data_IF_920438116941
#
_entry.id   IF_920438116941
#
_cell.length_a   1.000
_cell.length_b   1.000
_cell.length_c   1.000
_cell.angle_alpha   90.00
_cell.angle_beta   90.00
_cell.angle_gamma   90.00
#
_symmetry.space_group_name_H-M   'P 1'
#
loop_
_entity.id
_entity.type
_entity.pdbx_description
1 polymer ?
#
# COMPACT_ATOMS: atom_id res chain seq x y z
N UNK A 1 12.11 -2.83 8.64
CA UNK A 1 13.88 -2.62 8.95
C UNK A 1 14.19 -3.08 7.60
N UNK A 2 14.08 -4.42 7.07
CA UNK A 2 14.92 -4.80 5.54
C UNK A 2 15.09 -4.21 4.60
N UNK A 3 13.65 -4.13 4.24
CA UNK A 3 13.71 -3.07 3.33
C UNK A 3 14.08 -1.51 3.29
N UNK A 4 13.82 -1.15 3.97
CA UNK A 4 14.39 0.51 4.83
C UNK A 4 15.68 0.84 5.72
N UNK A 5 16.32 1.58 5.65
CA UNK A 5 17.37 1.66 6.52
C UNK A 5 17.42 3.05 7.32
N UNK A 6 16.80 3.55 6.11
CA UNK A 6 16.85 5.78 7.10
C UNK A 6 15.07 5.74 7.11
N UNK A 7 14.33 5.48 6.06
CA UNK A 7 12.77 6.07 6.06
C UNK A 7 12.28 5.35 7.16
N UNK A 8 11.37 6.22 7.47
CA UNK A 8 10.54 5.76 8.63
C UNK A 8 9.69 4.82 8.15
N UNK A 9 9.42 4.14 7.05
CA UNK A 9 8.08 2.97 7.05
C UNK A 9 9.22 1.88 7.10
N UNK A 10 10.51 1.75 7.89
CA UNK A 10 11.51 1.08 8.43
C UNK A 10 10.52 0.49 9.71
N UNK A 11 9.62 1.04 10.37
CA UNK A 11 8.65 0.97 11.60
C UNK A 11 7.52 0.19 11.25
N UNK A 12 7.34 -0.66 11.94
CA UNK A 12 6.06 -1.43 11.84
C UNK A 12 5.09 -0.64 12.66
N UNK A 13 4.14 0.04 11.98
CA UNK A 13 3.13 0.57 12.39
C UNK A 13 1.92 0.35 13.39
N UNK A 14 2.23 -0.77 14.30
CA UNK A 14 1.76 -1.28 15.43
C UNK A 14 2.81 -1.16 16.41
N UNK A 15 3.77 -0.61 16.03
CA UNK A 15 4.63 -0.47 17.38
C UNK A 15 5.69 -1.84 17.71
N UNK A 16 6.73 -1.50 17.88
CA UNK A 16 7.85 -2.44 18.29
C UNK A 16 7.45 -3.54 19.45
N UNK A 17 7.03 -2.60 20.51
CA UNK A 17 7.37 -3.72 21.29
C UNK A 17 6.23 -3.22 22.53
N UNK A 18 5.30 -4.13 23.37
CA UNK A 18 4.27 -3.95 24.71
C UNK A 18 4.74 -2.50 25.60
N UNK A 19 5.87 -2.67 26.04
CA UNK A 19 6.79 -1.96 27.10
C UNK A 19 6.62 -0.43 26.22
N UNK A 20 6.38 -0.20 25.45
CA UNK A 20 6.59 1.31 24.77
C UNK A 20 5.13 1.90 25.06
N UNK A 21 3.82 0.72 24.75
CA UNK A 21 2.20 0.81 25.73
C UNK A 21 2.44 1.47 27.13
N UNK A 22 2.82 0.51 27.45
CA UNK A 22 3.33 0.37 29.00
C UNK A 22 3.88 1.76 29.65
N UNK A 23 4.81 1.87 28.84
CA UNK A 23 5.71 3.28 29.10
C UNK A 23 5.05 4.84 28.64
N UNK A 24 3.84 5.01 28.01
CA UNK A 24 3.20 5.81 27.41
C UNK A 24 2.66 6.64 28.72
N UNK A 25 3.41 7.79 28.77
CA UNK A 25 2.13 8.80 29.94
C UNK A 25 1.16 9.67 29.21
N UNK A 26 0.19 9.99 30.02
CA UNK A 26 -1.30 11.17 29.53
C UNK A 26 -0.51 12.20 29.01
N UNK A 27 0.54 12.54 29.57
CA UNK A 27 1.50 13.92 28.62
C UNK A 27 2.06 13.34 27.62
N UNK A 28 2.58 12.42 27.44
CA UNK A 28 3.22 12.01 25.83
C UNK A 28 1.94 11.95 24.91
N UNK A 29 0.74 11.44 25.50
CA UNK A 29 -0.47 11.03 24.43
C UNK A 29 -0.90 12.26 24.18
N UNK A 30 -1.00 13.37 25.41
CA UNK A 30 -1.41 14.88 24.86
C UNK A 30 -0.41 15.69 24.35
N UNK A 31 0.57 15.86 24.30
CA UNK A 31 1.44 16.10 23.33
C UNK A 31 1.45 15.99 21.72
N UNK A 32 1.44 14.50 21.51
CA UNK A 32 1.21 14.03 20.25
C UNK A 32 0.10 14.58 19.63
N UNK A 33 -1.23 14.23 20.44
CA UNK A 33 -2.49 14.78 19.83
C UNK A 33 -2.41 16.18 19.87
N UNK A 34 -2.14 17.37 20.42
CA UNK A 34 -1.82 18.46 20.41
C UNK A 34 -1.01 18.96 19.12
N UNK A 35 -0.09 17.84 18.61
CA UNK A 35 0.64 18.35 17.95
C UNK A 35 0.45 17.38 16.65
N UNK A 36 -0.36 16.83 16.41
CA UNK A 36 -0.62 16.13 14.96
C UNK A 36 -2.16 16.03 14.91
N UNK A 37 -2.93 16.35 15.65
CA UNK A 37 -4.58 16.21 15.63
C UNK A 37 -4.99 17.90 15.63
N UNK A 38 -4.14 18.97 14.91
CA UNK A 38 -4.86 20.10 14.86
C UNK A 38 -5.57 20.41 13.32
N UNK A 39 -6.25 21.54 13.75
CA UNK A 39 -7.11 21.84 11.76
C UNK A 39 -6.02 22.41 10.73
N UNK A 40 -5.10 22.18 11.30
CA UNK A 40 -3.80 22.98 10.09
C UNK A 40 -2.90 21.66 9.51
N UNK A 41 -3.47 20.51 10.42
CA UNK A 41 -2.92 18.64 9.83
C UNK A 41 -4.07 18.18 9.35
N UNK A 42 -4.72 18.56 9.27
CA UNK A 42 -6.33 18.16 8.92
C UNK A 42 -7.32 18.16 7.59
N UNK A 43 -7.49 17.29 7.13
CA UNK A 43 -8.30 17.24 5.81
C UNK A 43 -10.08 16.49 6.30
N UNK A 44 -10.66 17.15 6.46
CA UNK A 44 -12.32 17.26 6.52
C UNK A 44 -12.96 16.68 5.19
N UNK A 45 -13.31 16.02 4.53
CA UNK A 45 -14.44 15.52 3.66
C UNK A 45 -16.02 15.07 3.81
N UNK A 46 -16.58 15.42 3.50
CA UNK A 46 -17.91 15.10 3.77
C UNK A 46 -18.71 14.40 2.36
N UNK A 47 -19.77 13.66 2.46
CA UNK A 47 -20.10 13.41 1.29
C UNK A 47 -21.64 12.72 1.14
N UNK A 48 -22.64 12.93 1.11
CA UNK A 48 -24.05 12.79 1.62
C UNK A 48 -25.25 14.01 0.83
N UNK A 49 -26.17 13.90 1.33
CA UNK A 49 -27.50 14.22 0.94
C UNK A 49 -27.66 15.72 2.15
N UNK A 50 -26.26 16.57 1.79
CA UNK A 50 -26.11 17.83 2.85
C UNK A 50 -26.30 19.49 1.67
N UNK A 51 -26.68 20.39 2.37
CA UNK A 51 -25.97 21.43 1.48
C UNK A 51 -24.61 22.20 1.81
N UNK A 52 -24.12 22.30 0.60
CA UNK A 52 -22.52 22.93 0.93
C UNK A 52 -22.72 23.75 2.34
N UNK A 53 -23.67 25.00 1.94
CA UNK A 53 -23.06 25.62 3.20
C UNK A 53 -23.66 25.50 4.82
N UNK A 54 -24.72 24.19 4.70
CA UNK A 54 -25.18 23.80 6.02
C UNK A 54 -23.67 22.66 6.59
N UNK A 55 -23.11 22.38 5.17
CA UNK A 55 -21.91 21.71 6.21
C UNK A 55 -20.43 22.57 6.43
N UNK A 56 -20.26 23.29 5.85
CA UNK A 56 -19.33 24.62 6.45
C UNK A 56 -20.09 24.89 7.54
N UNK A 57 -21.48 25.11 7.74
CA UNK A 57 -22.20 25.73 8.94
C UNK A 57 -21.40 24.75 10.50
N UNK A 58 -21.65 23.49 10.07
CA UNK A 58 -21.21 22.83 11.02
C UNK A 58 -19.76 22.93 11.24
N UNK A 59 -18.69 22.09 10.11
CA UNK A 59 -17.71 22.21 10.10
C UNK A 59 -16.99 23.68 11.08
N UNK A 60 -17.39 24.70 11.07
CA UNK A 60 -16.99 25.64 11.72
C UNK A 60 -17.59 25.84 13.04
N UNK A 61 -18.95 25.09 13.30
CA UNK A 61 -19.04 25.37 14.59
C UNK A 61 -18.34 24.35 15.92
N UNK A 62 -17.63 23.54 14.84
CA UNK A 62 -17.21 22.13 15.78
C UNK A 62 -15.91 21.88 16.18
N UNK A 63 -15.39 22.56 14.70
CA UNK A 63 -13.39 22.75 14.73
C UNK A 63 -13.32 24.11 14.62
N UNK A 64 -13.64 25.18 14.19
CA UNK A 64 -13.67 26.74 14.01
C UNK A 64 -13.08 26.68 15.47
N UNK A 65 -13.09 26.96 16.71
CA UNK A 65 -12.72 27.28 17.46
C UNK A 65 -11.24 26.25 18.14
N UNK A 66 -10.74 24.85 17.80
CA UNK A 66 -9.72 24.77 17.37
C UNK A 66 -8.66 25.36 17.04
N UNK A 67 -7.33 25.59 17.78
CA UNK A 67 -6.12 26.35 17.44
C UNK A 67 -5.60 25.49 16.63
N UNK A 68 -4.70 26.00 16.03
CA UNK A 68 -3.58 25.36 14.96
C UNK A 68 -2.56 24.86 15.87
N UNK A 69 -1.58 24.15 15.61
CA UNK A 69 -0.45 23.46 16.05
C UNK A 69 0.82 24.21 15.82
N UNK A 70 0.46 24.33 14.58
CA UNK A 70 1.86 25.15 14.36
C UNK A 70 3.36 24.39 14.67
N UNK A 71 2.73 22.43 14.32
CA UNK A 71 3.68 21.75 14.29
C UNK A 71 5.27 21.97 13.61
N UNK A 72 6.68 21.56 13.92
CA UNK A 72 7.28 21.20 12.84
C UNK A 72 6.71 20.34 11.86
N UNK A 73 7.33 20.97 10.57
CA UNK A 73 7.10 20.23 9.68
C UNK A 73 8.30 18.76 9.71
N UNK A 74 7.42 18.07 9.48
CA UNK A 74 8.81 17.08 9.92
C UNK A 74 9.27 16.55 8.13
N UNK A 75 11.06 16.68 8.43
CA UNK A 75 11.32 16.40 7.25
C UNK A 75 11.91 14.58 7.38
N UNK A 76 11.02 14.06 6.46
CA UNK A 76 11.38 12.75 6.31
C UNK A 76 12.08 12.82 5.27
N UNK A 77 13.44 11.62 5.82
CA UNK A 77 14.53 11.45 4.75
C UNK A 77 14.31 10.38 4.17
N UNK A 78 15.13 10.66 2.50
CA UNK A 78 14.68 9.80 1.37
C UNK A 78 15.26 8.33 2.26
N UNK A 79 14.84 7.40 1.70
CA UNK A 79 15.49 6.12 1.82
C UNK A 79 16.75 6.04 0.48
N UNK A 80 17.90 5.82 0.89
CA UNK A 80 19.25 5.55 0.02
C UNK A 80 18.69 4.30 -1.03
N UNK A 81 19.12 4.55 -2.21
CA UNK A 81 18.80 3.60 -3.37
C UNK A 81 19.90 2.02 -2.36
N UNK A 82 19.28 1.17 -3.04
CA UNK A 82 19.80 -0.17 -2.97
C UNK A 82 20.62 -0.67 -3.48
N UNK A 83 21.85 -1.20 -2.91
CA UNK A 83 23.13 -1.77 -4.21
C UNK A 83 23.25 -2.49 -4.01
N UNK A 84 22.87 -3.56 -2.90
CA UNK A 84 23.32 -4.73 -2.80
C UNK A 84 21.80 -5.93 -2.37
N UNK A 85 21.30 -7.11 -2.47
CA UNK A 85 20.90 -7.94 -1.37
C UNK A 85 20.40 -7.96 0.11
N UNK A 86 19.55 -7.96 0.35
CA UNK A 86 19.49 -8.12 1.70
C UNK A 86 18.73 -9.36 1.64
N UNK A 87 19.06 -10.18 3.29
CA UNK A 87 18.72 -11.31 3.59
C UNK A 87 18.28 -11.57 5.16
N UNK A 88 16.90 -12.37 5.68
CA UNK A 88 16.69 -12.53 6.89
C UNK A 88 16.01 -13.21 6.93
N UNK A 89 16.33 -14.95 7.99
CA UNK A 89 15.44 -16.01 7.91
C UNK A 89 14.79 -15.60 9.49
N UNK A 90 13.35 -15.66 9.52
CA UNK A 90 13.09 -15.45 10.85
C UNK A 90 12.01 -16.24 11.73
N UNK A 91 13.11 -17.59 12.12
CA UNK A 91 12.01 -18.73 12.41
C UNK A 91 10.78 -18.56 13.31
N UNK A 92 9.66 -18.84 13.03
CA UNK A 92 8.45 -19.00 13.73
C UNK A 92 7.90 -20.31 14.13
N UNK A 93 7.95 -20.87 15.38
CA UNK A 93 7.07 -22.22 15.71
C UNK A 93 5.41 -21.73 15.69
N UNK A 94 4.95 -21.17 15.58
CA UNK A 94 3.75 -20.84 15.91
C UNK A 94 2.92 -20.95 14.33
N UNK A 95 3.77 -20.62 13.29
CA UNK A 95 3.26 -20.96 11.72
C UNK A 95 3.18 -22.10 11.45
N UNK A 96 2.02 -22.98 10.98
CA UNK A 96 2.02 -24.36 9.81
C UNK A 96 2.65 -24.25 8.78
N UNK A 97 3.15 -23.55 8.18
CA UNK A 97 4.27 -23.55 6.98
C UNK A 97 4.74 -22.17 6.56
N UNK A 98 5.95 -22.50 5.88
CA UNK A 98 6.80 -21.54 5.98
C UNK A 98 6.38 -20.52 4.59
N UNK A 99 6.93 -19.80 4.89
CA UNK A 99 6.55 -18.25 3.74
C UNK A 99 7.77 -17.29 3.30
N UNK A 100 7.62 -17.14 1.85
CA UNK A 100 9.12 -16.05 1.31
C UNK A 100 8.18 -14.69 1.43
N UNK A 101 8.64 -13.47 1.40
CA UNK A 101 8.30 -12.32 0.94
C UNK A 101 9.82 -12.01 0.28
N UNK A 102 9.59 -11.91 -1.41
CA UNK A 102 10.50 -11.02 -2.00
C UNK A 102 9.92 -9.47 -1.90
N UNK A 103 10.68 -8.83 -1.83
CA UNK A 103 10.52 -7.18 -2.18
C UNK A 103 11.38 -6.26 -2.92
N UNK A 104 10.97 -5.44 -3.42
CA UNK A 104 11.66 -4.02 -4.53
C UNK A 104 11.38 -2.82 -4.18
N UNK A 105 12.04 -2.23 -3.83
CA UNK A 105 11.55 -0.98 -3.96
C UNK A 105 11.01 -0.15 -5.53
N UNK A 106 9.92 0.72 -5.27
CA UNK A 106 9.42 1.18 -6.15
C UNK A 106 9.31 2.72 -5.45
N UNK A 107 8.74 3.44 -6.84
CA UNK A 107 8.40 4.79 -7.33
C UNK A 107 7.02 5.10 -5.81
N UNK A 108 6.23 6.19 -5.48
CA UNK A 108 5.50 6.62 -4.06
C UNK A 108 4.55 6.78 -5.00
N UNK A 109 3.39 7.01 -4.80
CA UNK A 109 2.06 7.19 -4.83
C UNK A 109 1.58 8.09 -5.99
N UNK A 110 2.18 8.72 -5.80
CA UNK A 110 2.29 9.88 -7.04
C UNK A 110 3.17 9.77 -8.36
N UNK A 111 3.55 8.76 -8.60
CA UNK A 111 5.05 8.56 -9.68
C UNK A 111 4.09 7.99 -10.74
N UNK A 112 4.96 7.70 -12.15
CA UNK A 112 3.83 6.87 -13.06
C UNK A 112 4.74 5.28 -13.16
N UNK A 113 5.63 5.22 -12.32
CA UNK A 113 6.09 3.76 -11.79
C UNK A 113 5.01 3.08 -10.70
N UNK A 114 4.48 4.15 -9.70
CA UNK A 114 3.59 3.07 -9.17
C UNK A 114 2.24 2.51 -9.73
N UNK A 115 1.78 3.06 -11.03
CA UNK A 115 0.79 2.66 -11.96
C UNK A 115 1.36 1.79 -12.80
N UNK A 116 2.09 1.43 -13.28
CA UNK A 116 2.95 0.67 -14.09
C UNK A 116 3.26 -0.75 -12.80
N UNK A 117 3.83 -0.44 -11.91
CA UNK A 117 3.45 -1.81 -11.16
C UNK A 117 2.25 -1.90 -10.37
N UNK A 118 1.54 -1.57 -9.97
CA UNK A 118 0.04 -1.76 -10.26
C UNK A 118 -0.36 -2.52 -11.06
N UNK A 119 -0.75 -2.40 -12.16
CA UNK A 119 -0.57 -2.73 -13.23
C UNK A 119 0.37 -4.42 -13.23
N UNK A 120 1.10 -4.76 -12.92
CA UNK A 120 2.27 -5.58 -13.28
C UNK A 120 1.77 -6.34 -11.98
N UNK A 121 1.50 -5.80 -11.09
CA UNK A 121 1.14 -6.86 -9.88
C UNK A 121 -0.06 -7.52 -9.71
N UNK A 122 -1.21 -6.71 -10.84
CA UNK A 122 -2.44 -7.18 -10.68
C UNK A 122 -2.36 -7.99 -12.13
N UNK A 123 -1.36 -8.36 -12.91
CA UNK A 123 -1.91 -9.54 -14.25
C UNK A 123 -0.50 -11.02 -13.43
N UNK A 124 0.58 -10.52 -12.35
CA UNK A 124 1.12 -11.58 -11.90
C UNK A 124 -0.01 -12.45 -10.96
N UNK A 125 -0.83 -11.68 -9.85
CA UNK A 125 -1.55 -11.96 -8.85
C UNK A 125 -2.70 -11.86 -9.07
N UNK A 126 -3.65 -11.13 -9.65
CA UNK A 126 -4.80 -10.99 -9.46
C UNK A 126 -6.02 -12.05 -9.88
N UNK A 127 -6.62 -12.98 -9.48
CA UNK A 127 -7.28 -13.77 -9.86
C UNK A 127 -6.73 -15.37 -10.23
N UNK A 128 -7.26 -16.10 -10.43
CA UNK A 128 -6.99 -17.53 -10.64
C UNK A 128 -6.11 -17.35 -12.32
N UNK A 129 -6.71 -16.74 -12.89
CA UNK A 129 -6.10 -16.66 -13.99
C UNK A 129 -4.72 -16.14 -14.41
N UNK A 130 -4.52 -15.26 -13.57
CA UNK A 130 -2.48 -14.43 -12.86
C UNK A 130 -1.98 -15.87 -13.53
N UNK A 131 -0.83 -15.06 -14.32
CA UNK A 131 1.31 -15.72 -14.11
C UNK A 131 1.20 -16.77 -12.87
N UNK A 132 1.34 -15.94 -11.72
CA UNK A 132 2.03 -16.76 -10.72
C UNK A 132 0.20 -17.74 -9.98
N UNK A 133 -0.76 -17.77 -10.32
CA UNK A 133 -1.85 -18.58 -10.02
C UNK A 133 -1.80 -19.76 -10.56
N UNK A 134 -1.49 -19.52 -11.80
CA UNK A 134 -1.55 -20.71 -13.22
C UNK A 134 -0.32 -21.76 -12.76
N UNK A 135 0.84 -21.04 -12.85
CA UNK A 135 2.24 -21.13 -12.83
C UNK A 135 2.58 -22.25 -11.87
N UNK A 136 2.12 -21.63 -10.60
CA UNK A 136 3.05 -21.89 -9.32
C UNK A 136 2.27 -22.36 -8.19
N UNK A 137 0.92 -22.01 -8.28
CA UNK A 137 -0.03 -23.13 -7.39
C UNK A 137 -1.11 -24.21 -8.41
N UNK A 138 -1.36 -23.82 -9.33
CA UNK A 138 -2.17 -25.17 -9.98
C UNK A 138 -1.58 -26.01 -10.49
N UNK A 139 0.04 -25.67 -11.33
CA UNK A 139 0.33 -26.85 -12.18
C UNK A 139 1.48 -26.85 -11.64
N UNK A 140 2.59 -26.23 -11.36
CA UNK A 140 3.57 -26.30 -9.72
C UNK A 140 3.33 -26.93 -8.49
N UNK A 141 2.41 -26.70 -8.18
CA UNK A 141 1.85 -26.86 -6.64
C UNK A 141 2.85 -26.38 -5.64
N UNK A 142 3.87 -25.42 -5.59
CA UNK A 142 4.92 -25.47 -4.28
C UNK A 142 4.30 -23.91 -3.82
N UNK A 143 2.86 -23.46 -3.60
CA UNK A 143 2.58 -22.56 -3.05
C UNK A 143 0.88 -23.01 -2.77
N UNK A 144 0.25 -22.62 -1.76
CA UNK A 144 -1.14 -22.83 -1.33
C UNK A 144 -1.55 -21.16 -1.59
N UNK A 145 -0.76 -20.15 -1.22
CA UNK A 145 -1.09 -19.19 -1.43
C UNK A 145 0.31 -18.65 -2.18
N UNK A 146 -0.07 -17.43 -3.00
CA UNK A 146 1.22 -16.47 -3.63
C UNK A 146 0.65 -15.57 -4.08
N UNK A 147 1.10 -14.14 -3.82
CA UNK A 147 0.56 -12.78 -4.43
C UNK A 147 1.61 -11.91 -4.44
N UNK A 148 1.48 -10.70 -5.59
CA UNK A 148 2.30 -10.10 -5.73
C UNK A 148 1.33 -8.52 -5.63
N UNK A 149 1.89 -7.62 -5.00
CA UNK A 149 1.13 -6.29 -4.50
C UNK A 149 2.19 -4.97 -4.15
N UNK A 150 1.35 -3.40 -4.77
CA UNK A 150 2.34 -2.72 -4.48
C UNK A 150 1.84 -2.18 -3.14
N UNK A 151 2.85 -1.55 -2.12
CA UNK A 151 2.61 -0.97 -1.02
C UNK A 151 1.66 0.40 -0.96
N UNK A 152 1.62 1.12 -2.07
CA UNK A 152 0.80 1.97 -2.41
C UNK A 152 0.87 3.13 -1.24
N UNK A 153 2.08 3.47 -1.14
CA UNK A 153 2.02 4.89 0.31
C UNK A 153 2.71 6.16 -0.41
N UNK A 154 1.88 7.58 0.08
CA UNK A 154 2.63 8.55 -0.17
C UNK A 154 3.91 8.18 -1.07
N UNK A 155 5.15 8.04 0.43
CA UNK A 155 6.33 7.89 -0.47
C UNK A 155 7.25 6.62 -0.93
N UNK A 156 8.31 6.73 -1.54
CA UNK A 156 8.72 5.30 -2.39
C UNK A 156 8.35 4.07 -1.45
N UNK A 157 7.99 3.30 -2.11
CA UNK A 157 6.68 2.20 -1.73
C UNK A 157 7.76 0.71 -1.82
N UNK A 158 6.89 0.54 -2.09
CA UNK A 158 7.57 -1.83 -2.21
C UNK A 158 6.26 -2.48 -2.96
N UNK A 159 7.11 -3.27 -4.30
CA UNK A 159 6.67 -4.21 -4.96
C UNK A 159 7.17 -5.54 -4.36
N UNK A 160 6.04 -6.39 -3.59
CA UNK A 160 5.95 -7.30 -2.85
C UNK A 160 5.76 -8.59 -3.60
N UNK A 161 6.16 -9.91 -3.62
CA UNK A 161 5.97 -11.00 -3.73
C UNK A 161 5.81 -11.81 -2.21
N UNK A 162 4.73 -12.32 -1.85
CA UNK A 162 4.05 -13.07 -0.49
C UNK A 162 3.71 -14.22 -0.94
N UNK A 163 4.51 -15.06 -0.35
CA UNK A 163 4.28 -16.92 -0.95
C UNK A 163 4.30 -17.79 0.58
N UNK A 164 2.75 -18.09 0.79
CA UNK A 164 3.01 -19.46 1.73
C UNK A 164 3.19 -20.60 0.59
N UNK A 165 4.64 -21.40 1.20
CA UNK A 165 4.51 -22.31 0.69
C UNK A 165 3.63 -23.77 1.16
N UNK A 166 3.45 -25.00 -0.09
CA UNK A 166 3.02 -26.44 0.20
C UNK A 166 3.49 -26.86 0.93
N UNK A 167 2.84 -28.04 1.91
CA UNK A 167 3.63 -28.76 2.71
C UNK A 167 5.35 -29.43 1.98
N UNK A 168 6.01 -29.48 2.39
CA UNK A 168 6.77 -30.18 2.17
C UNK A 168 8.06 -29.72 0.55
N UNK A 169 7.91 -28.83 0.47
CA UNK A 169 8.39 -27.96 -0.48
C UNK A 169 9.74 -27.38 0.14
N UNK A 170 10.84 -26.89 -0.41
CA UNK A 170 11.53 -26.67 0.40
C UNK A 170 11.67 -25.02 -0.17
N UNK A 171 12.09 -24.04 0.35
CA UNK A 171 12.23 -22.72 0.42
C UNK A 171 12.79 -22.25 -1.16
N UNK A 172 14.44 -23.02 -1.16
CA UNK A 172 14.88 -22.36 -2.67
C UNK A 172 14.20 -23.15 -3.83
N UNK A 173 13.73 -23.85 -3.26
CA UNK A 173 12.75 -24.38 -4.53
C UNK A 173 11.93 -23.45 -4.65
N UNK A 174 11.21 -22.89 -3.98
CA UNK A 174 9.93 -21.84 -4.22
C UNK A 174 10.95 -20.65 -4.32
N UNK A 175 11.80 -20.21 -4.21
CA UNK A 175 12.41 -18.98 -4.30
C UNK A 175 12.48 -18.70 -5.59
N UNK A 176 13.59 -20.34 -6.00
CA UNK A 176 13.64 -20.00 -7.36
C UNK A 176 12.65 -20.62 -8.53
N UNK A 177 11.71 -20.92 -8.39
CA UNK A 177 10.05 -20.78 -9.26
C UNK A 177 9.66 -19.26 -9.53
N UNK A 178 9.67 -18.13 -8.30
CA UNK A 178 9.36 -17.12 -8.41
C UNK A 178 10.32 -16.02 -9.28
N UNK A 179 11.49 -16.46 -8.76
CA UNK A 179 12.81 -15.73 -9.89
C UNK A 179 12.85 -16.09 -11.35
N UNK A 180 12.59 -17.45 -11.66
CA UNK A 180 11.95 -17.58 -13.20
C UNK A 180 10.36 -17.15 -13.84
N UNK A 181 9.67 -17.66 -12.52
CA UNK A 181 8.23 -16.17 -13.15
C UNK A 181 8.83 -14.85 -13.51
N UNK A 182 9.45 -13.95 -12.31
CA UNK A 182 10.17 -13.11 -12.92
C UNK A 182 10.56 -12.60 -14.23
N UNK A 183 11.90 -13.46 -14.48
CA UNK A 183 12.66 -13.86 -15.54
C UNK A 183 11.38 -13.89 -17.05
N UNK A 184 10.50 -14.44 -16.93
CA UNK A 184 9.49 -15.18 -17.88
C UNK A 184 8.45 -13.85 -18.32
N UNK A 185 8.30 -12.92 -17.48
CA UNK A 185 7.81 -11.70 -17.38
C UNK A 185 8.29 -10.42 -17.67
N UNK A 186 8.96 -10.73 -17.54
CA UNK A 186 10.68 -9.47 -18.29
C UNK A 186 10.99 -10.07 -19.55
N UNK A 187 10.96 -11.48 -20.11
CA UNK A 187 11.75 -11.94 -21.52
C UNK A 187 10.00 -11.89 -22.01
N UNK A 188 8.86 -12.72 -22.00
CA UNK A 188 7.58 -12.58 -22.58
C UNK A 188 7.35 -11.63 -22.71
N UNK A 189 6.57 -11.49 -24.15
CA UNK A 189 5.51 -10.34 -24.33
C UNK A 189 4.29 -10.34 -23.10
N UNK A 190 4.07 -9.26 -23.00
CA UNK A 190 2.33 -8.73 -22.05
C UNK A 190 1.70 -8.97 -23.60
N UNK A 191 0.08 -9.75 -23.39
CA UNK A 191 -0.46 -10.05 -24.11
C UNK A 191 -1.37 -9.11 -23.61
N UNK A 192 -2.06 -7.83 -24.98
CA UNK A 192 -3.12 -7.14 -25.29
C UNK A 192 -4.41 -7.69 -24.16
N UNK A 193 -5.04 -8.93 -23.92
CA UNK A 193 -5.63 -9.53 -22.99
C UNK A 193 -5.41 -9.23 -21.99
N UNK A 194 -4.24 -9.55 -21.61
CA UNK A 194 -4.07 -9.03 -19.91
C UNK A 194 -3.91 -7.81 -19.43
N UNK A 195 -3.71 -7.16 -20.44
CA UNK A 195 -3.86 -5.62 -20.20
C UNK A 195 -5.33 -5.30 -19.92
N UNK A 196 -6.17 -5.32 -21.02
CA UNK A 196 -7.41 -5.25 -21.06
C UNK A 196 -8.51 -5.93 -19.84
N UNK A 197 -7.76 -6.94 -20.08
CA UNK A 197 -8.75 -7.79 -18.84
C UNK A 197 -8.30 -6.84 -16.90
N UNK A 198 -7.44 -6.31 -17.03
CA UNK A 198 -6.70 -5.08 -15.74
C UNK A 198 -7.19 -3.85 -16.23
N UNK A 199 -7.36 -3.47 -17.67
CA UNK A 199 -7.76 -2.16 -17.43
C UNK A 199 -9.55 -2.12 -17.18
N UNK A 200 -10.41 -3.05 -17.48
CA UNK A 200 -11.54 -3.85 -17.01
C UNK A 200 -11.98 -3.82 -15.46
N UNK A 201 -10.61 -4.47 -15.13
CA UNK A 201 -11.43 -4.52 -13.47
C UNK A 201 -11.02 -3.38 -13.10
N UNK A 202 -9.80 -2.51 -13.15
CA UNK A 202 -9.50 -1.37 -12.41
C UNK A 202 -10.92 -0.51 -12.93
N UNK A 203 -10.94 -0.02 -14.17
CA UNK A 203 -12.59 0.96 -14.51
C UNK A 203 -13.82 0.28 -13.47
N UNK A 204 -13.85 -0.99 -13.60
CA UNK A 204 -15.59 -1.17 -12.98
C UNK A 204 -14.84 -1.09 -11.18
N UNK A 205 -13.87 -1.37 -10.97
CA UNK A 205 -13.57 -1.20 -9.42
C UNK A 205 -13.69 0.70 -8.79
N UNK A 206 -13.26 1.23 -9.82
CA UNK A 206 -13.60 2.93 -9.66
C UNK A 206 -14.76 3.41 -9.67
N UNK A 207 -15.38 2.42 -10.63
CA UNK A 207 -17.10 2.58 -10.41
C UNK A 207 -17.92 2.40 -9.48
N UNK A 208 -17.60 1.44 -8.93
CA UNK A 208 -18.38 0.92 -8.00
C UNK A 208 -18.04 1.57 -6.78
N UNK A 209 -16.97 1.73 -6.57
CA UNK A 209 -15.95 2.60 -5.41
C UNK A 209 -16.92 3.93 -5.06
N UNK A 210 -17.58 4.47 -6.42
CA UNK A 210 -18.29 5.80 -6.35
C UNK A 210 -19.57 5.83 -6.10
N UNK A 211 -19.94 4.21 -5.91
CA UNK A 211 -21.78 4.21 -5.80
C UNK A 211 -21.62 4.17 -3.72
N UNK A 212 -20.35 4.11 -3.11
CA UNK A 212 -19.99 4.36 -1.44
C UNK A 212 -20.03 6.01 -1.36
N UNK A 213 -20.50 6.29 -0.53
CA UNK A 213 -20.73 8.02 0.22
C UNK A 213 -19.54 7.79 0.86
N UNK A 214 -19.35 6.96 1.74
CA UNK A 214 -17.86 6.69 2.28
C UNK A 214 -16.80 6.89 1.44
N UNK A 215 -16.51 5.59 0.63
CA UNK A 215 -15.49 5.84 -0.58
C UNK A 215 -15.38 7.36 -1.08
N UNK A 216 -16.34 7.91 -1.41
CA UNK A 216 -16.18 9.53 -1.97
C UNK A 216 -15.76 10.34 -1.32
N UNK A 217 -15.77 10.45 -0.02
CA UNK A 217 -15.23 11.59 0.53
C UNK A 217 -13.80 11.03 1.08
N UNK A 218 -13.49 9.37 1.19
CA UNK A 218 -12.09 8.77 1.67
C UNK A 218 -11.52 9.37 0.88
N UNK A 219 -12.04 9.37 -0.19
CA UNK A 219 -11.01 8.88 -2.23
C UNK A 219 -10.69 10.79 -2.07
N UNK A 220 -11.89 11.58 -1.76
CA UNK A 220 -11.55 13.15 -2.00
C UNK A 220 -10.61 13.32 -0.86
N UNK A 221 -10.66 13.42 -0.02
CA UNK A 221 -9.84 13.15 1.38
C UNK A 221 -8.05 12.61 0.99
N UNK A 222 -8.23 11.66 0.22
CA UNK A 222 -6.98 11.08 -0.32
C UNK A 222 -6.28 11.94 -1.25
N UNK A 223 -7.17 12.56 -2.25
CA UNK A 223 -6.55 12.89 -3.35
C UNK A 223 -5.91 14.20 -2.89
N UNK A 224 -6.85 14.91 -2.31
CA UNK A 224 -6.01 16.32 -1.04
C UNK A 224 -5.01 16.17 -0.24
N UNK A 225 -5.11 14.99 0.46
CA UNK A 225 -3.50 14.85 1.00
C UNK A 225 -2.40 14.36 -0.41
N UNK A 226 -2.75 13.59 -1.16
CA UNK A 226 -1.60 13.91 -1.92
C UNK A 226 -1.70 15.53 -2.92
N UNK A 227 -2.39 16.04 -2.83
CA UNK A 227 -2.25 17.44 -3.32
C UNK A 227 -2.77 18.19 -4.48
N UNK A 228 -3.90 17.25 -5.07
CA UNK A 228 -4.69 17.33 -6.02
C UNK A 228 -5.90 16.60 -6.14
N UNK A 229 -6.94 17.17 -5.40
CA UNK A 229 -8.34 16.52 -5.16
C UNK A 229 -9.01 15.99 -6.46
N UNK A 230 -8.54 16.97 -7.46
CA UNK A 230 -9.08 16.57 -8.83
C UNK A 230 -8.58 15.52 -9.78
N UNK A 231 -7.38 15.03 -9.25
CA UNK A 231 -6.94 13.20 -9.26
C UNK A 231 -8.45 12.59 -9.35
N UNK A 232 -9.23 12.63 -8.62
CA UNK A 232 -10.18 11.88 -8.66
C UNK A 232 -10.84 11.60 -9.24
N UNK A 233 -11.33 12.65 -10.74
CA UNK A 233 -12.07 12.81 -11.88
C UNK A 233 -10.78 12.00 -13.27
N UNK A 234 -9.26 11.84 -12.68
CA UNK A 234 -8.73 11.48 -14.13
C UNK A 234 -7.31 10.61 -13.69
N UNK A 235 -7.83 10.06 -12.19
CA UNK A 235 -6.92 9.27 -12.03
C UNK A 235 -6.79 7.82 -12.60
N UNK A 236 -8.28 7.49 -13.27
CA UNK A 236 -8.42 5.85 -13.77
C UNK A 236 -7.93 6.01 -15.57
N UNK A 237 -7.22 7.36 -16.09
CA UNK A 237 -6.73 7.88 -17.25
C UNK A 237 -5.10 7.13 -17.23
N UNK A 238 -4.75 6.97 -15.86
CA UNK A 238 -3.35 6.61 -15.40
C UNK A 238 -3.12 5.25 -15.76
N UNK A 239 -3.80 4.62 -15.96
CA UNK A 239 -4.14 2.73 -15.75
C UNK A 239 -4.20 2.50 -17.45
#
# INVERSE_FOLDING_TARGET
PLAYKVHPYRWATIGVSPEHIERATLEDVGAFFRQFYAPDNAIVSICGNIAEDKALELVKKWFGDIPPAHGPVSHIPAEPRQTEERRSIVPDNNVPADAIYKVFHMGGRDSDDFYACDIISDILSNGQSSRLYVNLIKNQRLFSGIDAYVSGDRDPGLFIFSGKLSEGIDIRQAEAAIDQEIEHFIKDEITVREVEKIIHKTEARISYSEISYQSKASNLAFFEFLGDVDLINTEGKRY
#
